data_IF_925963718783
#
_entry.id   IF_925963718783
#
_cell.length_a   1.000
_cell.length_b   1.000
_cell.length_c   1.000
_cell.angle_alpha   90.00
_cell.angle_beta   90.00
_cell.angle_gamma   90.00
#
_symmetry.space_group_name_H-M   'P 1'
#
loop_
_entity.id
_entity.type
_entity.pdbx_description
1 polymer ?
#
# COMPACT_ATOMS: atom_id res chain seq x y z
N UNK A 1 -8.62 -24.17 -9.34
CA UNK A 1 -8.43 -23.68 -9.01
C UNK A 1 -8.05 -22.97 -8.47
N UNK A 2 -8.03 -23.10 -8.87
CA UNK A 2 -7.66 -22.40 -8.37
C UNK A 2 -7.69 -21.53 -7.48
N UNK A 3 -7.75 -21.60 -7.24
CA UNK A 3 -8.17 -21.03 -6.25
C UNK A 3 -6.65 -20.39 -5.92
N UNK A 4 -6.01 -20.14 -6.05
CA UNK A 4 -4.70 -19.63 -5.96
C UNK A 4 -4.69 -18.14 -5.33
N UNK A 5 -4.55 -17.64 -5.17
CA UNK A 5 -4.31 -15.65 -4.31
C UNK A 5 -3.92 -15.19 -5.84
N UNK A 6 -4.71 -14.08 -6.36
CA UNK A 6 -3.88 -13.20 -7.17
C UNK A 6 -4.25 -11.47 -6.42
N UNK A 7 -3.49 -11.16 -6.70
CA UNK A 7 -2.84 -9.82 -6.31
C UNK A 7 -4.39 -8.55 -6.86
N UNK A 8 -5.23 -8.11 -6.44
CA UNK A 8 -5.79 -6.73 -6.75
C UNK A 8 -5.65 -6.78 -7.94
N UNK A 9 -6.55 -6.02 -9.09
CA UNK A 9 -5.75 -5.10 -10.26
C UNK A 9 -5.44 -3.78 -9.57
N UNK A 10 -4.13 -2.93 -10.19
CA UNK A 10 -3.97 -2.02 -9.72
C UNK A 10 -5.15 -1.36 -9.64
N UNK A 11 -5.40 -0.01 -9.04
CA UNK A 11 -6.25 0.86 -9.20
C UNK A 11 -5.84 1.98 -9.99
N UNK A 12 -6.42 2.94 -10.20
CA UNK A 12 -5.89 4.66 -10.55
C UNK A 12 -5.31 4.92 -9.40
N UNK A 13 -5.35 4.80 -8.35
CA UNK A 13 -4.59 5.43 -6.98
C UNK A 13 -3.17 4.57 -7.22
N UNK A 14 -3.17 3.87 -7.18
CA UNK A 14 -2.25 3.10 -7.37
C UNK A 14 -0.96 3.50 -8.35
N UNK A 15 -1.49 3.45 -9.50
CA UNK A 15 -0.81 4.02 -10.88
C UNK A 15 -0.44 5.11 -10.71
N UNK A 16 -1.41 6.14 -9.99
CA UNK A 16 -0.86 7.87 -10.26
C UNK A 16 0.11 7.55 -8.93
N UNK A 17 0.31 6.93 -8.00
CA UNK A 17 1.36 7.02 -6.92
C UNK A 17 2.46 6.68 -7.07
N UNK A 18 2.42 5.31 -8.24
CA UNK A 18 3.52 4.26 -8.60
C UNK A 18 3.61 3.18 -7.74
N UNK A 19 2.82 2.92 -6.60
CA UNK A 19 3.33 2.03 -5.86
C UNK A 19 3.03 0.34 -6.63
N UNK A 20 3.75 -0.84 -6.26
CA UNK A 20 2.93 -2.08 -7.03
C UNK A 20 2.83 -2.77 -5.53
N UNK A 21 1.78 -4.11 -5.53
CA UNK A 21 2.07 -5.39 -4.72
C UNK A 21 2.81 -6.25 -5.28
N UNK A 22 4.16 -6.77 -4.54
CA UNK A 22 5.14 -7.29 -5.22
C UNK A 22 5.24 -8.49 -4.59
N UNK A 23 3.79 -9.09 -3.42
CA UNK A 23 3.90 -10.19 -3.10
C UNK A 23 2.31 -10.16 -2.32
N UNK A 24 1.61 -11.49 -2.62
CA UNK A 24 0.09 -11.49 -2.37
C UNK A 24 -0.23 -12.95 -2.16
N UNK A 25 0.08 -13.44 -0.94
CA UNK A 25 -0.14 -14.60 -0.29
C UNK A 25 -1.16 -14.62 0.57
N UNK A 26 -1.31 -16.02 1.05
CA UNK A 26 -2.34 -16.09 2.40
C UNK A 26 -1.60 -15.03 3.27
N UNK A 27 -2.24 -14.57 3.76
CA UNK A 27 -1.32 -13.61 4.93
C UNK A 27 -0.34 -13.00 5.13
N UNK A 28 -0.11 -12.30 3.85
CA UNK A 28 1.10 -10.92 3.83
C UNK A 28 0.57 -10.91 2.04
N UNK A 29 0.68 -9.24 2.31
CA UNK A 29 0.86 -8.42 1.31
C UNK A 29 1.93 -7.36 1.32
N UNK A 30 3.12 -7.21 0.33
CA UNK A 30 3.49 -5.98 0.07
C UNK A 30 3.82 -5.30 -0.77
N UNK A 31 3.91 -4.34 -0.54
CA UNK A 31 3.55 -3.04 -1.27
C UNK A 31 5.13 -1.93 -1.28
N UNK A 32 5.51 -1.89 -2.74
CA UNK A 32 6.37 -0.67 -2.06
C UNK A 32 6.75 -0.17 -3.31
N UNK A 33 7.33 1.01 -3.01
CA UNK A 33 7.42 2.40 -3.91
C UNK A 33 8.56 2.48 -3.52
N UNK A 34 9.13 3.79 -4.88
CA UNK A 34 10.66 4.24 -4.89
C UNK A 34 10.08 6.04 -4.82
N UNK A 35 10.42 6.24 -3.96
CA UNK A 35 9.92 8.23 -3.53
C UNK A 35 10.38 8.94 -4.82
N UNK A 36 9.32 9.52 -5.45
CA UNK A 36 9.75 10.49 -6.44
C UNK A 36 9.30 12.34 -5.62
N UNK A 37 9.48 13.35 -6.65
CA UNK A 37 9.37 14.48 -6.28
C UNK A 37 7.70 14.41 -6.32
N UNK A 38 7.16 14.28 -6.81
CA UNK A 38 5.87 14.32 -6.89
C UNK A 38 5.26 13.95 -5.89
N UNK A 39 6.06 12.99 -4.54
CA UNK A 39 5.65 12.43 -3.50
C UNK A 39 6.07 13.30 -2.16
N UNK A 40 6.41 14.35 -2.70
CA UNK A 40 6.92 15.25 -1.49
C UNK A 40 5.94 16.19 -0.73
N UNK A 41 6.27 16.27 0.38
CA UNK A 41 5.60 17.70 0.83
C UNK A 41 5.96 19.05 0.78
N UNK A 42 5.95 19.82 1.54
CA UNK A 42 6.21 21.33 1.22
C UNK A 42 7.92 21.74 2.09
N UNK A 43 7.95 20.46 2.77
CA UNK A 43 9.23 20.50 3.53
C UNK A 43 9.83 19.42 2.49
N UNK A 44 10.18 18.84 1.73
CA UNK A 44 10.87 18.48 0.61
C UNK A 44 11.15 17.07 1.20
N UNK A 45 9.96 15.99 2.56
CA UNK A 45 10.15 14.83 2.55
C UNK A 45 9.03 14.22 2.06
N UNK A 46 9.17 12.84 2.05
CA UNK A 46 7.81 12.36 1.52
C UNK A 46 6.59 12.69 2.44
N UNK A 47 5.18 13.04 1.50
CA UNK A 47 3.79 13.53 2.68
C UNK A 47 3.92 12.16 3.14
N UNK A 48 3.42 12.22 4.64
CA UNK A 48 3.07 11.70 5.45
C UNK A 48 1.75 10.82 4.96
N UNK A 49 1.15 10.86 4.03
CA UNK A 49 -0.23 10.41 3.93
C UNK A 49 0.42 9.12 2.62
N UNK A 50 1.22 9.23 1.84
CA UNK A 50 2.15 8.33 1.31
C UNK A 50 2.19 7.28 2.30
N UNK A 51 2.86 7.42 2.93
CA UNK A 51 2.85 6.33 4.52
C UNK A 51 2.16 5.57 4.17
N UNK A 52 0.82 6.63 4.84
CA UNK A 52 -0.59 6.20 5.23
C UNK A 52 -1.61 5.06 3.54
N UNK A 53 -0.96 5.52 2.51
CA UNK A 53 -1.57 4.55 1.75
C UNK A 53 -1.10 3.67 1.60
N UNK A 54 0.12 3.26 1.98
CA UNK A 54 1.08 2.48 1.51
C UNK A 54 0.45 1.17 2.72
N UNK A 55 0.82 1.93 3.90
CA UNK A 55 0.29 0.22 5.33
C UNK A 55 -0.97 0.63 4.74
N UNK A 56 -2.14 1.17 4.38
CA UNK A 56 -3.34 1.16 4.84
C UNK A 56 -3.27 0.23 3.62
N UNK A 57 -3.17 -0.20 2.22
CA UNK A 57 -3.31 -0.96 1.10
C UNK A 57 -2.65 -2.69 1.71
N UNK A 58 -1.77 -2.27 2.07
CA UNK A 58 -0.98 -3.59 2.23
C UNK A 58 -1.38 -4.46 3.90
N UNK A 59 -1.81 -3.58 4.04
CA UNK A 59 -3.06 -4.18 5.66
C UNK A 59 -4.38 -4.51 5.26
N UNK A 60 -4.91 -4.13 4.29
CA UNK A 60 -6.39 -4.14 3.71
C UNK A 60 -5.75 -5.98 3.02
N UNK A 61 -4.78 -5.43 2.08
CA UNK A 61 -4.43 -6.67 1.15
C UNK A 61 -4.61 -7.73 1.79
N UNK A 62 -3.44 -7.76 2.96
CA UNK A 62 -3.20 -8.76 3.68
C UNK A 62 -4.62 -9.55 4.35
N UNK A 63 -5.64 -8.92 4.73
CA UNK A 63 -6.68 -8.76 5.55
C UNK A 63 -7.76 -9.74 4.68
N UNK A 64 -7.82 -9.70 3.26
CA UNK A 64 -8.38 -9.89 1.59
C UNK A 64 -8.16 -11.07 1.85
N UNK A 65 -6.61 -11.58 2.09
CA UNK A 65 -6.28 -13.00 1.90
C UNK A 65 -6.82 -13.79 2.85
N UNK A 66 -7.49 -13.29 3.70
CA UNK A 66 -7.81 -14.36 4.60
C UNK A 66 -9.66 -14.30 4.58
N UNK A 67 -10.22 -13.20 3.81
CA UNK A 67 -11.54 -13.80 3.46
C UNK A 67 -11.77 -14.25 2.40
N UNK A 68 -13.34 -14.69 2.85
CA UNK A 68 -14.29 -15.39 1.18
C UNK A 68 -13.78 -14.44 0.41
N UNK A 69 -14.08 -15.46 -1.15
CA UNK A 69 -14.05 -14.85 -1.98
C UNK A 69 -14.61 -13.77 -2.25
N UNK A 70 -16.11 -13.50 -2.01
CA UNK A 70 -17.08 -12.28 -1.93
C UNK A 70 -16.72 -11.71 -1.28
N UNK A 71 -16.14 -11.47 0.03
CA UNK A 71 -16.09 -10.47 0.83
C UNK A 71 -15.17 -9.42 0.86
N UNK A 72 -15.13 -8.32 1.30
CA UNK A 72 -14.24 -6.96 1.15
C UNK A 72 -14.14 -6.27 2.09
N UNK A 73 -13.13 -5.54 2.66
CA UNK A 73 -12.94 -4.68 3.71
C UNK A 73 -12.80 -3.60 3.45
N UNK A 74 -13.04 -2.61 4.66
CA UNK A 74 -13.29 -0.68 4.42
C UNK A 74 -12.55 -0.08 5.63
N UNK A 75 -11.35 0.45 5.39
CA UNK A 75 -10.82 1.00 6.59
C UNK A 75 -11.44 1.87 7.32
N UNK A 76 -11.79 1.59 8.89
CA UNK A 76 -12.41 2.52 9.73
C UNK A 76 -11.82 3.42 10.33
N UNK A 77 -10.21 2.90 10.69
CA UNK A 77 -9.67 3.79 11.28
C UNK A 77 -7.93 3.65 11.09
N UNK A 78 -7.05 4.77 10.78
CA UNK A 78 -5.44 4.25 10.83
C UNK A 78 -5.13 5.29 11.62
N UNK A 79 -3.92 4.17 12.77
CA UNK A 79 -3.21 5.47 13.51
C UNK A 79 -1.47 4.96 13.26
N UNK A 80 -1.14 6.42 12.99
CA UNK A 80 0.52 6.05 12.26
C UNK A 80 1.35 7.17 13.35
N UNK A 81 2.19 6.80 13.56
CA UNK A 81 3.81 7.30 14.12
C UNK A 81 4.74 7.56 13.48
N UNK A 82 5.11 8.66 12.56
CA UNK A 82 6.41 8.85 11.78
C UNK A 82 7.73 9.07 12.79
N UNK A 83 8.94 8.46 12.33
CA UNK A 83 9.98 8.13 13.52
C UNK A 83 11.21 8.59 12.27
N UNK A 84 11.02 8.66 10.76
CA UNK A 84 12.00 9.18 10.10
C UNK A 84 11.10 9.67 9.02
N UNK A 85 12.10 10.32 8.17
CA UNK A 85 11.45 11.20 6.90
C UNK A 85 11.94 10.21 5.91
N UNK A 86 11.61 10.13 4.52
CA UNK A 86 11.80 9.82 3.28
C UNK A 86 11.88 10.72 2.26
N UNK A 87 13.41 10.35 0.94
CA UNK A 87 13.65 11.24 0.30
C UNK A 87 13.41 11.37 -0.33
N UNK A 88 13.61 11.72 -1.81
CA UNK A 88 13.59 11.43 -3.27
C UNK A 88 14.35 9.61 -3.32
N UNK A 89 14.55 9.17 -3.74
CA UNK A 89 15.21 7.81 -4.11
C UNK A 89 15.14 6.57 -2.90
N UNK A 90 14.64 7.35 -1.98
CA UNK A 90 13.90 6.23 -0.61
C UNK A 90 13.14 5.09 -1.76
N UNK A 91 13.17 3.47 -1.15
CA UNK A 91 12.47 2.61 -1.24
C UNK A 91 11.92 1.72 0.09
#
# INVERSE_FOLDING_TARGET
MTDELSAPKLTQLAETIGFEITEFTPGKCVVELTIREDHLNAGGVAHGGLHATLLDTAMGGTLVTTLPKEEWCATAQLDLSYLEPAYVGSH
#
